data_IF_695406733709
#
_entry.id   IF_695406733709
#
_cell.length_a   1.000
_cell.length_b   1.000
_cell.length_c   1.000
_cell.angle_alpha   90.00
_cell.angle_beta   90.00
_cell.angle_gamma   90.00
#
_symmetry.space_group_name_H-M   'P 1'
#
loop_
_entity.id
_entity.type
_entity.pdbx_description
1 polymer ?
#
# COMPACT_ATOMS: atom_id res chain seq x y z
N UNK A 1 23.07 35.55 8.46
CA UNK A 1 22.20 34.46 7.69
C UNK A 1 20.67 34.38 8.36
N UNK A 2 19.62 34.68 7.76
CA UNK A 2 18.05 35.49 7.91
C UNK A 2 18.03 33.63 8.03
N UNK A 3 17.01 33.51 9.11
CA UNK A 3 16.33 32.16 9.17
C UNK A 3 15.25 31.74 8.11
N UNK A 4 15.06 32.31 6.96
CA UNK A 4 13.55 32.22 6.45
C UNK A 4 13.73 31.37 5.36
N UNK A 5 15.12 29.71 4.92
CA UNK A 5 15.68 29.55 3.80
C UNK A 5 15.39 28.00 4.23
N UNK A 6 14.81 27.43 5.00
CA UNK A 6 14.27 26.10 5.11
C UNK A 6 12.56 26.30 5.16
N UNK A 7 12.03 25.95 3.86
CA UNK A 7 10.73 25.34 3.60
C UNK A 7 10.19 24.22 4.07
N UNK A 8 10.27 23.84 5.60
CA UNK A 8 9.97 22.89 5.66
C UNK A 8 8.59 21.92 5.31
N UNK A 9 8.36 21.32 4.31
CA UNK A 9 7.33 20.88 3.38
C UNK A 9 6.88 19.73 3.81
N UNK A 10 5.40 19.50 4.41
CA UNK A 10 5.06 18.34 4.88
C UNK A 10 4.64 17.28 4.03
N UNK A 11 5.43 16.29 3.73
CA UNK A 11 4.90 15.26 2.95
C UNK A 11 3.41 14.44 3.39
N UNK A 12 2.97 13.58 2.05
CA UNK A 12 1.95 12.49 2.43
C UNK A 12 2.67 12.17 1.30
N UNK A 13 2.78 10.89 1.79
CA UNK A 13 2.87 9.39 0.34
C UNK A 13 1.59 8.92 0.55
N UNK A 14 1.25 8.55 -0.93
CA UNK A 14 -0.03 8.13 -1.82
C UNK A 14 0.57 6.65 -2.29
N UNK A 15 0.04 5.91 -1.21
CA UNK A 15 0.10 4.76 -2.13
C UNK A 15 -1.37 4.24 -3.29
N UNK A 16 -0.50 3.82 -4.14
CA UNK A 16 -1.74 3.63 -5.33
C UNK A 16 -1.44 2.08 -6.11
N UNK A 17 -2.22 1.40 -5.86
CA UNK A 17 -1.94 -0.02 -6.70
C UNK A 17 -1.93 0.27 -7.84
N UNK A 18 -0.79 -0.41 -9.01
CA UNK A 18 -0.35 -0.67 -9.69
C UNK A 18 -1.04 -1.30 -10.41
N UNK A 19 -2.23 -1.06 -11.35
CA UNK A 19 -3.04 -1.99 -12.33
C UNK A 19 -2.44 -2.88 -13.43
N UNK A 20 -3.23 -4.41 -13.49
CA UNK A 20 -1.92 -5.17 -14.15
C UNK A 20 -0.96 -5.96 -13.41
N UNK A 21 -1.05 -5.75 -12.46
CA UNK A 21 0.37 -6.51 -11.30
C UNK A 21 -0.06 -7.31 -10.52
N UNK A 22 -2.01 -7.51 -10.71
CA UNK A 22 -2.33 -8.68 -9.87
C UNK A 22 -2.06 -10.09 -10.69
N UNK A 23 -1.42 -10.57 -9.41
CA UNK A 23 -1.36 -11.97 -9.46
C UNK A 23 -2.26 -12.93 -8.31
N UNK A 24 -2.60 -13.86 -8.55
CA UNK A 24 -2.80 -14.34 -7.69
C UNK A 24 -1.83 -15.35 -6.48
N UNK A 25 -1.60 -15.33 -5.45
CA UNK A 25 -0.94 -15.62 -4.85
C UNK A 25 -1.12 -16.52 -4.20
N UNK A 26 -2.76 -17.15 -3.57
CA UNK A 26 -2.54 -17.92 -2.48
C UNK A 26 -4.46 -17.84 -2.32
N UNK A 27 -5.25 -18.90 -2.07
CA UNK A 27 -6.41 -18.94 -1.30
C UNK A 27 -6.28 -18.92 0.21
N UNK A 28 -7.12 -18.06 1.14
CA UNK A 28 -7.35 -18.23 2.20
C UNK A 28 -8.87 -18.69 2.37
N UNK A 29 -8.74 -19.35 3.30
CA UNK A 29 -10.22 -20.06 4.35
C UNK A 29 -10.41 -19.37 5.49
N UNK A 30 -11.00 -18.79 5.27
CA UNK A 30 -11.43 -17.64 6.66
C UNK A 30 -12.47 -17.65 7.31
N UNK A 31 -13.16 -18.16 8.27
CA UNK A 31 -14.36 -18.02 9.21
C UNK A 31 -15.28 -16.98 8.82
N UNK A 32 -16.76 -17.06 9.08
CA UNK A 32 -17.34 -15.74 9.09
C UNK A 32 -17.43 -15.69 10.29
N UNK A 33 -18.26 -14.37 10.83
CA UNK A 33 -19.10 -14.11 12.03
C UNK A 33 -20.12 -15.56 12.18
N UNK A 34 -20.49 -15.41 10.86
CA UNK A 34 -22.06 -16.79 11.07
C UNK A 34 -21.70 -18.21 11.15
N UNK A 35 -19.66 -18.16 11.31
CA UNK A 35 -19.35 -19.50 11.00
C UNK A 35 -19.28 -20.11 10.14
N UNK A 36 -19.43 -19.65 9.17
CA UNK A 36 -19.38 -20.46 7.23
C UNK A 36 -17.92 -19.67 6.93
N UNK A 37 -17.47 -20.73 6.55
CA UNK A 37 -16.20 -20.63 5.52
C UNK A 37 -16.17 -20.28 4.20
N UNK A 38 -15.32 -19.16 4.06
CA UNK A 38 -15.21 -18.31 3.03
C UNK A 38 -13.68 -19.01 2.18
N UNK A 39 -13.71 -19.22 1.00
CA UNK A 39 -12.55 -18.94 0.07
C UNK A 39 -12.41 -17.67 -0.31
N UNK A 40 -11.06 -16.65 0.16
CA UNK A 40 -10.48 -15.45 -0.29
C UNK A 40 -9.30 -15.51 -0.86
N UNK A 41 -9.47 -14.94 -3.01
CA UNK A 41 -8.49 -15.53 -3.19
C UNK A 41 -7.77 -14.21 -2.90
N UNK A 42 -6.26 -14.32 -2.61
CA UNK A 42 -5.46 -13.11 -2.40
C UNK A 42 -4.55 -13.01 -3.23
N UNK A 43 -4.28 -11.87 -3.57
CA UNK A 43 -3.44 -11.19 -4.52
C UNK A 43 -2.13 -10.85 -4.49
N UNK A 44 -1.54 -10.76 -4.63
CA UNK A 44 -0.24 -10.02 -4.66
C UNK A 44 -0.21 -8.92 -5.76
N UNK A 45 0.23 -7.52 -5.45
CA UNK A 45 0.01 -6.44 -6.47
C UNK A 45 1.40 -5.99 -6.04
N UNK A 46 1.77 -4.55 -6.70
CA UNK A 46 2.84 -3.73 -6.72
C UNK A 46 1.63 -2.26 -6.70
N UNK A 47 2.13 -1.32 -5.25
CA UNK A 47 1.69 -0.28 -5.47
C UNK A 47 2.85 1.21 -5.58
N UNK A 48 2.70 1.50 -6.38
CA UNK A 48 3.15 3.14 -6.75
C UNK A 48 3.43 4.37 -5.57
N UNK A 49 4.46 4.60 -5.52
CA UNK A 49 4.35 5.89 -4.25
C UNK A 49 4.84 7.07 -4.91
N UNK A 50 3.74 7.90 -4.35
CA UNK A 50 3.62 9.11 -4.52
C UNK A 50 4.17 10.20 -3.83
N UNK A 51 4.52 11.05 -3.72
CA UNK A 51 4.87 12.44 -2.56
C UNK A 51 4.09 13.30 -3.17
N UNK A 52 3.05 14.28 -2.17
CA UNK A 52 2.74 15.28 -2.27
C UNK A 52 2.39 15.95 -1.36
N UNK A 53 2.21 17.14 -1.20
CA UNK A 53 2.39 18.23 -0.18
C UNK A 53 1.07 17.94 0.37
N UNK A 54 1.05 18.17 2.05
CA UNK A 54 0.17 17.93 2.65
C UNK A 54 -0.75 19.03 2.38
N UNK A 55 -0.62 20.30 2.66
CA UNK A 55 -1.34 21.36 2.44
C UNK A 55 -2.03 22.16 1.51
N UNK A 56 -1.73 21.87 0.62
CA UNK A 56 -1.95 21.90 -1.43
C UNK A 56 -2.89 20.47 -2.33
N UNK A 57 -1.85 19.40 -1.55
CA UNK A 57 -2.26 18.34 -2.49
C UNK A 57 -1.25 18.29 -3.50
N UNK A 58 -0.33 19.08 -4.02
CA UNK A 58 0.48 19.26 -4.81
C UNK A 58 1.26 18.12 -4.81
N UNK A 59 1.54 17.64 -6.04
CA UNK A 59 2.86 16.73 -6.87
C UNK A 59 4.37 17.01 -5.82
N UNK A 60 4.92 16.53 -5.67
CA UNK A 60 5.91 16.71 -5.46
C UNK A 60 7.37 15.74 -5.80
N UNK A 61 7.14 14.20 -5.84
CA UNK A 61 8.15 13.28 -6.30
C UNK A 61 7.22 11.96 -6.52
N UNK A 62 7.36 11.37 -7.64
CA UNK A 62 7.22 9.76 -7.58
C UNK A 62 8.07 8.52 -6.93
N UNK A 63 8.47 7.91 -5.80
CA UNK A 63 9.12 7.06 -5.28
C UNK A 63 9.70 6.03 -6.25
N UNK A 64 8.44 5.48 -6.92
CA UNK A 64 8.60 4.31 -7.65
C UNK A 64 7.44 3.38 -7.15
N UNK A 65 7.80 1.79 -7.04
CA UNK A 65 6.46 0.79 -6.59
C UNK A 65 7.56 0.37 -5.64
N UNK A 66 6.51 -0.15 -4.74
CA UNK A 66 6.96 -1.38 -4.06
C UNK A 66 6.07 -2.34 -3.70
N UNK A 67 6.26 -3.80 -3.94
CA UNK A 67 5.37 -4.94 -4.19
C UNK A 67 4.67 -4.78 -2.49
N UNK A 68 3.64 -5.27 -2.36
CA UNK A 68 2.63 -6.10 -1.69
C UNK A 68 2.60 -7.55 -1.25
N UNK A 69 3.71 -8.24 -0.27
CA UNK A 69 3.90 -9.65 -0.37
C UNK A 69 2.52 -10.62 0.20
N UNK A 70 2.05 -11.02 -0.48
CA UNK A 70 1.02 -11.87 0.14
C UNK A 70 1.36 -13.40 0.54
N UNK A 71 2.46 -13.47 1.59
CA UNK A 71 3.01 -13.99 1.98
C UNK A 71 2.19 -15.24 2.94
N UNK A 72 0.75 -14.23 3.83
CA UNK A 72 0.64 -15.29 4.71
C UNK A 72 -1.18 -14.77 4.87
N UNK A 73 -1.99 -15.48 4.88
CA UNK A 73 -3.29 -15.29 5.46
C UNK A 73 -3.75 -14.07 6.09
N UNK A 74 -4.33 -13.45 5.55
CA UNK A 74 -4.61 -12.17 6.95
C UNK A 74 -5.70 -12.92 7.90
N UNK A 75 -5.43 -12.33 9.38
CA UNK A 75 -6.38 -12.99 10.16
C UNK A 75 -7.68 -12.13 9.96
N UNK A 76 -7.73 -11.07 9.48
CA UNK A 76 -9.32 -10.31 9.18
C UNK A 76 -9.09 -9.46 8.00
N UNK A 77 -10.23 -9.72 7.22
CA UNK A 77 -10.64 -8.84 5.90
C UNK A 77 -11.73 -9.00 5.53
N UNK A 78 -11.98 -7.64 5.30
CA UNK A 78 -13.38 -6.95 4.46
C UNK A 78 -13.12 -7.76 2.70
N UNK A 79 -14.20 -8.60 2.42
CA UNK A 79 -14.63 -9.00 0.87
C UNK A 79 -16.30 -9.15 0.56
N UNK A 80 -15.99 -8.80 -0.71
CA UNK A 80 -17.54 -8.63 -1.49
C UNK A 80 -17.63 -10.24 -1.27
N UNK A 81 -18.87 -10.55 -0.55
CA UNK A 81 -19.38 -11.51 -0.74
C UNK A 81 -19.74 -12.18 -2.33
N UNK A 82 -19.72 -11.42 -3.30
CA UNK A 82 -20.14 -11.89 -4.68
C UNK A 82 -18.54 -11.92 -5.21
N UNK A 83 -17.49 -11.91 -5.00
CA UNK A 83 -16.14 -11.63 -4.96
C UNK A 83 -15.25 -11.77 -4.24
N UNK A 84 -14.94 -12.92 -3.59
CA UNK A 84 -13.92 -12.70 -2.52
C UNK A 84 -12.77 -12.83 -2.60
N UNK A 85 -12.16 -11.69 -3.40
CA UNK A 85 -11.38 -11.32 -3.21
C UNK A 85 -10.52 -9.84 -2.73
N UNK A 86 -8.99 -10.60 -2.12
CA UNK A 86 -8.46 -9.41 -1.58
C UNK A 86 -7.14 -9.13 -1.97
N UNK A 87 -6.25 -7.79 -1.87
CA UNK A 87 -5.58 -7.50 -2.53
C UNK A 87 -4.13 -7.53 -0.75
N UNK A 88 -2.95 -7.52 -1.17
CA UNK A 88 -2.02 -7.64 -0.35
C UNK A 88 -1.74 -6.17 0.21
N UNK A 89 -1.69 -5.88 1.11
CA UNK A 89 -1.11 -4.77 2.05
C UNK A 89 0.21 -4.35 1.27
N UNK A 90 0.82 -2.92 0.88
CA UNK A 90 1.89 -2.40 0.51
C UNK A 90 2.95 -3.13 1.64
N UNK A 91 4.62 -3.42 1.34
CA UNK A 91 5.68 -4.02 2.39
C UNK A 91 5.32 -2.61 3.08
N UNK A 92 5.64 -2.60 4.42
CA UNK A 92 5.66 -1.54 5.18
C UNK A 92 7.32 -0.75 5.14
N UNK A 93 8.18 -2.02 5.04
CA UNK A 93 9.67 -1.86 5.31
C UNK A 93 10.01 -1.80 4.10
N UNK A 94 9.78 -1.78 2.93
CA UNK A 94 10.06 -1.40 1.33
C UNK A 94 9.81 0.15 1.29
N UNK A 95 8.42 0.30 2.05
CA UNK A 95 7.88 1.76 1.66
C UNK A 95 8.43 2.51 2.37
N UNK A 96 8.79 2.40 3.93
CA UNK A 96 9.45 3.10 4.56
C UNK A 96 10.98 3.25 4.43
N UNK A 97 11.68 2.44 3.81
CA UNK A 97 12.61 2.28 2.55
C UNK A 97 12.89 3.94 1.47
N UNK A 98 12.26 3.84 1.04
CA UNK A 98 11.71 4.85 -0.22
C UNK A 98 11.24 6.04 0.34
N UNK A 99 10.33 6.32 1.55
CA UNK A 99 10.29 7.54 2.27
C UNK A 99 11.88 7.91 3.43
N UNK A 100 12.71 6.91 3.58
CA UNK A 100 13.87 7.63 4.36
C UNK A 100 14.61 7.68 3.04
N UNK A 101 15.03 7.05 1.79
CA UNK A 101 16.13 7.54 0.77
C UNK A 101 15.47 8.89 0.62
N UNK A 102 14.16 9.48 0.20
CA UNK A 102 13.87 11.02 0.00
C UNK A 102 14.25 11.87 1.23
N UNK A 103 14.23 11.23 2.36
CA UNK A 103 14.43 12.35 3.68
C UNK A 103 15.82 12.38 3.50
N UNK A 104 16.69 11.88 3.52
CA UNK A 104 18.04 11.93 3.74
C UNK A 104 18.60 12.50 2.08
N UNK A 105 18.30 12.44 0.61
CA UNK A 105 18.51 13.88 0.08
C UNK A 105 18.54 14.75 0.37
#
# INVERSE_FOLDING_TARGET
MSRDDFQSVNAVACLTRKLGTEVKSLTCDLQTEAGEHVAVDYYVVQYNIELREAATGKHIEQLGAVDGPATTCPFFVWVKKRDPKTYADPDPGAANAKLAEFAHR
#
